data_IF_306888632373
#
_entry.id   IF_306888632373
#
_cell.length_a   1.000
_cell.length_b   1.000
_cell.length_c   1.000
_cell.angle_alpha   90.00
_cell.angle_beta   90.00
_cell.angle_gamma   90.00
#
_symmetry.space_group_name_H-M   'P 1'
#
loop_
_entity.id
_entity.type
_entity.pdbx_description
1 polymer ?
#
# COMPACT_ATOMS: atom_id res chain seq x y z
N UNK A 1 -19.07 -4.67 -24.85
CA UNK A 1 -20.09 -5.10 -24.50
C UNK A 1 -20.67 -5.33 -23.27
N UNK A 2 -21.54 -4.23 -22.98
CA UNK A 2 -21.79 -4.04 -21.87
C UNK A 2 -23.27 -5.61 -21.65
N UNK A 3 -23.66 -6.53 -20.74
CA UNK A 3 -24.09 -7.19 -20.52
C UNK A 3 -25.92 -6.71 -19.98
N UNK A 4 -26.56 -7.49 -20.75
CA UNK A 4 -27.91 -6.90 -20.36
C UNK A 4 -28.50 -7.31 -19.19
N UNK A 5 -29.20 -6.67 -18.26
CA UNK A 5 -29.51 -6.75 -16.95
C UNK A 5 -31.14 -6.29 -17.08
N UNK A 6 -31.25 -7.10 -15.79
CA UNK A 6 -33.50 -6.89 -15.64
C UNK A 6 -33.44 -6.23 -14.66
N UNK A 7 -34.07 -5.30 -14.05
CA UNK A 7 -34.16 -4.71 -12.82
C UNK A 7 -35.34 -5.82 -12.37
N UNK A 8 -35.14 -6.22 -10.42
CA UNK A 8 -35.81 -7.28 -9.70
C UNK A 8 -36.39 -6.64 -8.96
N UNK A 9 -37.54 -6.30 -8.50
CA UNK A 9 -38.01 -5.74 -6.84
C UNK A 9 -38.40 -7.00 -6.55
N UNK A 10 -38.04 -7.35 -5.45
CA UNK A 10 -37.97 -8.45 -4.20
C UNK A 10 -38.82 -8.12 -3.51
N UNK A 11 -39.91 -8.97 -3.25
CA UNK A 11 -41.09 -8.76 -1.55
C UNK A 11 -40.55 -9.64 -0.65
N UNK A 12 -40.26 -9.34 0.54
CA UNK A 12 -39.69 -10.79 1.48
C UNK A 12 -40.29 -10.37 2.82
N UNK A 13 -41.06 -11.49 3.55
CA UNK A 13 -41.23 -10.92 4.67
C UNK A 13 -40.08 -11.18 5.67
N UNK A 14 -40.09 -10.25 6.58
CA UNK A 14 -39.10 -9.57 7.57
C UNK A 14 -38.55 -11.30 7.96
N UNK A 15 -38.90 -12.11 8.75
CA UNK A 15 -38.31 -13.39 9.30
C UNK A 15 -37.89 -13.91 8.28
N UNK A 16 -37.96 -14.56 6.97
CA UNK A 16 -37.41 -14.66 5.65
C UNK A 16 -35.96 -13.98 5.34
N UNK A 17 -35.89 -12.76 5.58
CA UNK A 17 -34.91 -11.84 5.07
C UNK A 17 -33.53 -12.56 4.99
N UNK A 18 -33.06 -13.14 5.78
CA UNK A 18 -31.86 -13.90 5.55
C UNK A 18 -31.38 -15.01 4.96
N UNK A 19 -32.65 -15.32 4.72
CA UNK A 19 -32.78 -16.87 4.14
C UNK A 19 -32.72 -17.08 3.10
N UNK A 20 -33.55 -15.72 2.45
CA UNK A 20 -33.81 -15.12 1.22
C UNK A 20 -32.58 -14.45 0.28
N UNK A 21 -31.57 -14.25 1.51
CA UNK A 21 -30.39 -13.44 0.93
C UNK A 21 -29.32 -14.88 0.97
N UNK A 22 -29.10 -15.57 1.56
CA UNK A 22 -28.31 -16.85 1.28
C UNK A 22 -29.22 -17.87 0.33
N UNK A 23 -30.27 -17.73 -0.12
CA UNK A 23 -30.44 -18.51 -1.37
C UNK A 23 -29.83 -17.86 -2.88
N UNK A 24 -29.89 -16.87 -2.52
CA UNK A 24 -30.02 -15.47 -3.84
C UNK A 24 -27.93 -15.51 -3.95
N UNK A 25 -27.91 -15.35 -2.83
CA UNK A 25 -25.88 -15.17 -2.88
C UNK A 25 -25.40 -17.31 -3.54
N UNK A 26 -26.53 -18.34 -3.14
CA UNK A 26 -25.87 -19.41 -3.68
C UNK A 26 -25.84 -19.53 -5.02
N UNK A 27 -27.10 -18.40 -5.77
CA UNK A 27 -26.91 -18.41 -7.06
C UNK A 27 -25.69 -17.52 -8.25
N UNK A 28 -25.19 -16.57 -6.57
CA UNK A 28 -23.78 -15.79 -7.43
C UNK A 28 -24.14 -15.17 -8.72
N UNK A 29 -25.49 -14.53 -8.99
CA UNK A 29 -25.75 -13.76 -9.94
C UNK A 29 -26.45 -12.62 -9.83
N UNK A 30 -26.91 -12.48 -8.66
CA UNK A 30 -28.02 -11.38 -8.32
C UNK A 30 -27.44 -10.48 -7.50
N UNK A 31 -27.22 -8.96 -8.41
CA UNK A 31 -26.43 -7.75 -7.14
C UNK A 31 -27.81 -6.48 -7.10
N UNK A 32 -27.60 -6.88 -5.63
CA UNK A 32 -28.28 -6.02 -4.57
C UNK A 32 -28.16 -4.67 -4.94
N UNK A 33 -29.37 -3.52 -5.04
CA UNK A 33 -28.60 -2.69 -4.78
C UNK A 33 -28.30 -1.88 -3.37
N UNK A 34 -26.66 -1.61 -2.90
CA UNK A 34 -27.27 -0.99 -1.70
C UNK A 34 -27.56 0.42 -1.51
N UNK A 35 -28.20 0.74 -0.53
CA UNK A 35 -28.74 1.94 -0.11
C UNK A 35 -27.53 2.17 0.22
N UNK A 36 -27.50 4.20 -0.26
CA UNK A 36 -26.90 4.89 0.37
C UNK A 36 -26.61 5.26 1.69
N UNK A 37 -25.21 5.30 2.41
CA UNK A 37 -25.57 5.96 4.00
C UNK A 37 -26.74 4.53 4.76
N UNK A 38 -25.87 3.37 4.24
CA UNK A 38 -26.38 1.93 5.15
C UNK A 38 -25.01 1.71 6.00
N UNK A 39 -25.60 1.76 7.37
CA UNK A 39 -24.94 2.02 8.61
C UNK A 39 -25.32 0.55 9.74
N UNK A 40 -24.40 -0.25 10.26
CA UNK A 40 -24.93 -0.98 11.11
C UNK A 40 -23.44 -1.67 12.15
N UNK A 41 -23.74 -1.84 13.29
CA UNK A 41 -22.83 -2.12 14.06
C UNK A 41 -22.03 -3.53 13.92
N UNK A 42 -22.77 -4.18 12.92
CA UNK A 42 -22.05 -5.37 12.21
C UNK A 42 -21.67 -4.91 11.19
N UNK A 43 -21.42 -4.24 10.14
CA UNK A 43 -21.10 -3.33 9.36
C UNK A 43 -19.22 -2.83 9.93
N UNK A 44 -20.03 -2.33 11.13
CA UNK A 44 -18.21 -1.08 11.22
C UNK A 44 -17.30 -1.82 12.23
N UNK A 45 -17.74 -3.14 12.55
CA UNK A 45 -17.01 -4.08 12.94
C UNK A 45 -17.01 -5.30 12.05
N UNK A 46 -16.86 -5.04 10.93
CA UNK A 46 -16.33 -6.09 9.73
C UNK A 46 -15.39 -5.22 9.33
N UNK A 47 -16.10 -3.77 9.21
CA UNK A 47 -15.03 -2.92 8.53
C UNK A 47 -13.30 -2.71 9.27
N UNK A 48 -13.63 -2.77 10.80
CA UNK A 48 -12.81 -2.64 11.49
C UNK A 48 -11.76 -3.95 11.60
N UNK A 49 -12.36 -5.04 11.38
CA UNK A 49 -11.61 -6.16 11.72
C UNK A 49 -10.48 -6.33 9.82
N UNK A 50 -11.52 -5.76 9.23
CA UNK A 50 -11.00 -5.69 7.76
C UNK A 50 -9.44 -4.61 7.55
N UNK A 51 -9.64 -3.36 7.94
CA UNK A 51 -8.39 -2.50 8.64
C UNK A 51 -7.72 -3.10 9.20
N UNK A 52 -7.76 -3.84 10.36
CA UNK A 52 -6.76 -4.43 11.07
C UNK A 52 -5.95 -5.44 10.54
N UNK A 53 -6.93 -6.24 9.56
CA UNK A 53 -5.83 -7.43 8.38
C UNK A 53 -4.82 -6.63 7.56
N UNK A 54 -5.52 -5.95 6.70
CA UNK A 54 -4.90 -4.84 5.64
C UNK A 54 -3.62 -3.90 7.05
N UNK A 55 -3.76 -3.74 8.38
CA UNK A 55 -2.93 -3.01 8.77
C UNK A 55 -1.59 -4.07 9.48
N UNK A 56 -1.92 -5.16 9.46
CA UNK A 56 -1.42 -6.36 9.97
C UNK A 56 -0.02 -6.83 8.69
N UNK A 57 -1.05 -6.62 7.61
CA UNK A 57 -0.02 -7.11 6.21
C UNK A 57 0.75 -6.19 5.89
N UNK A 58 0.48 -5.13 6.17
CA UNK A 58 1.58 -3.57 5.71
C UNK A 58 2.37 -4.12 6.83
N UNK A 59 2.24 -3.62 8.23
CA UNK A 59 3.12 -3.93 9.01
C UNK A 59 4.13 -4.85 8.43
N UNK A 60 3.78 -6.38 8.15
CA UNK A 60 4.52 -7.59 7.54
C UNK A 60 5.36 -7.25 6.58
N UNK A 61 5.11 -6.38 5.67
CA UNK A 61 5.59 -6.10 4.35
C UNK A 61 6.33 -5.01 4.57
N UNK A 62 6.62 -4.03 5.55
CA UNK A 62 7.42 -3.15 5.52
C UNK A 62 8.66 -3.70 6.37
N UNK A 63 8.25 -4.52 7.14
CA UNK A 63 9.18 -4.84 8.14
C UNK A 63 10.50 -6.03 7.05
N UNK A 64 9.78 -6.60 6.41
CA UNK A 64 10.15 -7.68 4.90
C UNK A 64 11.19 -6.49 4.38
N UNK A 65 10.44 -5.67 3.76
CA UNK A 65 11.18 -4.63 3.32
C UNK A 65 12.05 -3.96 3.56
N UNK A 66 12.19 -3.29 4.64
CA UNK A 66 13.62 -3.34 5.87
C UNK A 66 14.71 -3.86 6.34
N UNK A 67 14.23 -5.14 5.81
CA UNK A 67 14.91 -6.73 6.22
C UNK A 67 15.94 -6.71 5.36
N UNK A 68 15.40 -6.51 3.91
CA UNK A 68 15.82 -6.68 2.91
C UNK A 68 16.98 -5.63 2.63
N UNK A 69 16.58 -4.59 2.72
CA UNK A 69 16.91 -2.82 2.52
C UNK A 69 18.39 -2.95 3.87
N UNK A 70 18.19 -3.69 4.79
CA UNK A 70 19.53 -3.92 5.95
C UNK A 70 20.35 -4.95 5.21
N UNK A 71 19.95 -5.74 4.32
CA UNK A 71 20.79 -6.96 3.64
C UNK A 71 20.92 -7.72 4.88
N UNK A 72 19.58 -7.88 5.63
CA UNK A 72 19.40 -9.08 6.84
C UNK A 72 19.11 -10.33 5.95
N UNK A 73 19.57 -11.81 6.23
CA UNK A 73 19.36 -12.88 5.57
C UNK A 73 17.85 -13.31 6.93
N UNK A 74 17.07 -12.63 5.71
CA UNK A 74 15.54 -13.33 6.47
C UNK A 74 15.30 -14.75 6.19
N UNK A 75 16.16 -15.70 5.38
CA UNK A 75 16.14 -16.73 5.03
C UNK A 75 16.39 -17.96 6.33
N UNK A 76 16.99 -17.26 6.99
CA UNK A 76 17.45 -18.33 8.07
C UNK A 76 16.61 -18.19 9.48
N UNK A 77 15.50 -17.09 9.04
CA UNK A 77 13.99 -16.86 10.21
C UNK A 77 13.67 -18.27 10.10
N UNK A 78 13.45 -19.15 10.93
CA UNK A 78 12.54 -20.21 10.92
C UNK A 78 11.17 -19.74 10.83
N UNK A 79 10.31 -19.71 10.09
CA UNK A 79 9.09 -19.28 9.97
C UNK A 79 8.36 -19.82 11.10
N UNK A 80 6.82 -19.02 11.22
CA UNK A 80 5.86 -19.35 12.31
C UNK A 80 5.78 -20.97 12.48
N UNK A 81 4.88 -21.17 13.41
CA UNK A 81 3.87 -22.26 13.69
C UNK A 81 3.03 -22.33 12.58
N UNK A 82 2.61 -22.72 11.67
CA UNK A 82 1.64 -22.50 10.51
C UNK A 82 0.31 -23.49 11.04
N UNK A 83 -0.02 -24.03 12.15
CA UNK A 83 -1.48 -23.63 13.14
C UNK A 83 -2.14 -23.24 13.02
N UNK A 84 -1.86 -21.62 13.68
CA UNK A 84 -3.02 -20.79 14.49
C UNK A 84 -3.85 -20.15 13.26
N UNK A 85 -4.79 -19.87 13.23
CA UNK A 85 -5.92 -19.05 13.02
C UNK A 85 -5.25 -17.71 12.62
N UNK A 86 -5.93 -16.98 11.27
CA UNK A 86 -5.12 -15.83 10.85
C UNK A 86 -5.88 -14.58 11.91
N UNK A 87 -6.77 -14.22 12.56
CA UNK A 87 -7.38 -13.47 13.16
C UNK A 87 -6.34 -13.51 14.64
N UNK A 88 -5.85 -14.76 14.99
CA UNK A 88 -5.05 -15.05 16.54
C UNK A 88 -3.88 -13.94 16.22
N UNK A 89 -3.38 -14.26 14.54
CA UNK A 89 -1.38 -13.42 13.54
C UNK A 89 -2.14 -12.09 13.68
N UNK A 90 -2.88 -11.97 13.13
CA UNK A 90 -3.41 -10.22 12.90
C UNK A 90 -3.16 -9.62 14.02
N UNK A 91 -3.89 -10.14 15.32
CA UNK A 91 -3.66 -9.57 16.97
C UNK A 91 -2.31 -9.66 17.18
N UNK A 92 -1.51 -10.60 17.21
CA UNK A 92 -0.49 -11.27 17.51
C UNK A 92 0.57 -10.01 16.94
N UNK A 93 0.24 -9.58 15.51
CA UNK A 93 1.37 -8.30 15.07
C UNK A 93 0.98 -7.52 15.29
N UNK A 94 -0.57 -6.68 15.22
CA UNK A 94 -0.94 -5.65 15.84
C UNK A 94 0.09 -5.56 17.33
N UNK A 95 -0.12 -6.72 18.31
CA UNK A 95 0.67 -6.09 19.74
C UNK A 95 1.71 -5.67 19.37
N UNK A 96 2.91 -6.94 18.50
CA UNK A 96 3.75 -6.85 18.53
C UNK A 96 4.28 -5.01 17.62
N UNK A 97 3.78 -4.80 16.72
CA UNK A 97 4.08 -3.08 16.08
C UNK A 97 3.55 -2.23 17.42
N UNK A 98 2.90 -2.59 18.19
CA UNK A 98 2.73 -1.59 19.20
C UNK A 98 3.49 -1.19 20.54
N UNK A 99 3.53 -2.97 20.82
CA UNK A 99 5.31 -2.74 21.87
C UNK A 99 6.56 -2.56 20.88
N UNK A 100 6.64 -2.41 19.57
CA UNK A 100 8.02 -2.03 19.14
C UNK A 100 8.13 -0.51 19.05
N UNK A 101 6.90 0.09 19.01
CA UNK A 101 6.64 1.10 18.76
C UNK A 101 6.79 2.33 20.43
N UNK A 102 6.81 1.70 21.18
CA UNK A 102 6.76 1.81 22.46
C UNK A 102 8.02 1.82 23.24
N UNK A 103 8.98 0.64 22.54
CA UNK A 103 10.10 0.78 22.70
C UNK A 103 11.06 1.70 22.06
N UNK A 104 10.94 1.87 20.46
CA UNK A 104 11.74 2.70 19.62
C UNK A 104 10.97 4.66 20.73
N UNK A 105 10.41 4.27 21.24
CA UNK A 105 9.79 5.79 21.80
C UNK A 105 10.78 5.93 23.24
N UNK A 106 11.05 5.37 23.99
CA UNK A 106 12.05 5.07 24.79
C UNK A 106 13.22 4.99 24.39
N UNK A 107 13.93 4.45 23.81
CA UNK A 107 15.30 4.64 23.00
C UNK A 107 15.59 5.65 22.59
N UNK A 108 14.51 6.20 21.68
CA UNK A 108 14.52 7.74 21.25
C UNK A 108 14.75 8.85 22.12
N UNK A 109 13.86 8.62 23.34
CA UNK A 109 14.47 9.56 24.83
C UNK A 109 15.81 9.28 25.52
N UNK A 110 16.33 8.01 25.31
CA UNK A 110 17.25 7.83 25.76
C UNK A 110 18.33 8.19 25.37
N UNK A 111 18.39 8.44 23.68
CA UNK A 111 19.55 8.91 23.05
C UNK A 111 19.08 10.50 22.87
N UNK A 112 18.49 10.90 23.57
CA UNK A 112 18.29 12.61 23.02
C UNK A 112 18.91 12.63 24.86
N UNK A 113 18.87 11.93 26.08
CA UNK A 113 19.39 11.69 27.35
C UNK A 113 20.65 11.79 26.96
N UNK A 114 21.34 10.95 26.28
CA UNK A 114 22.43 10.46 25.64
C UNK A 114 23.22 11.50 24.56
N UNK A 115 22.77 11.81 24.09
CA UNK A 115 23.21 12.98 23.67
C UNK A 115 23.55 14.63 24.31
N UNK A 116 22.68 14.77 25.71
CA UNK A 116 22.95 15.24 26.51
C UNK A 116 24.86 15.65 27.19
N UNK A 117 24.59 14.25 27.39
CA UNK A 117 25.97 13.88 28.28
C UNK A 117 27.24 13.48 27.69
N UNK A 118 26.66 13.01 26.37
CA UNK A 118 27.78 12.51 25.21
C UNK A 118 29.22 13.91 25.16
N UNK A 119 28.66 15.28 25.17
CA UNK A 119 29.95 15.66 25.02
C UNK A 119 30.65 16.06 26.41
N UNK A 120 30.30 15.54 27.46
CA UNK A 120 31.42 15.39 28.75
C UNK A 120 32.08 14.01 29.42
N UNK A 121 31.58 13.10 28.03
CA UNK A 121 32.09 11.81 28.17
C UNK A 121 31.64 10.84 29.03
N UNK A 122 32.43 9.84 29.76
CA UNK A 122 32.35 8.97 30.84
C UNK A 122 32.52 9.01 31.96
N UNK A 123 31.31 9.75 33.02
CA UNK A 123 32.29 10.17 34.21
C UNK A 123 30.98 9.59 34.92
N UNK A 124 31.30 9.03 36.67
CA UNK A 124 30.60 8.69 37.70
C UNK A 124 29.52 9.86 38.21
N UNK A 125 28.61 9.70 38.49
CA UNK A 125 27.63 11.26 39.05
C UNK A 125 28.32 10.53 40.87
N UNK A 126 28.12 9.32 41.12
CA UNK A 126 28.75 9.41 42.33
C UNK A 126 30.08 10.33 42.88
N UNK A 127 31.05 9.89 42.25
CA UNK A 127 32.42 10.60 42.38
C UNK A 127 31.99 12.24 42.10
N UNK A 128 31.24 12.65 41.29
CA UNK A 128 30.85 14.10 41.39
C UNK A 128 30.44 14.57 43.10
N UNK A 129 29.18 13.79 43.31
CA UNK A 129 28.41 13.98 44.52
C UNK A 129 29.32 14.19 45.78
N UNK A 130 30.26 13.11 45.82
CA UNK A 130 31.17 12.66 46.83
C UNK A 130 32.54 13.99 46.75
N UNK A 131 32.74 14.20 45.36
CA UNK A 131 33.75 15.50 45.34
C UNK A 131 33.08 17.21 45.99
N UNK A 132 31.58 17.22 45.72
CA UNK A 132 30.39 18.01 46.23
C UNK A 132 30.58 18.35 47.72
N UNK A 133 30.43 17.18 48.26
CA UNK A 133 30.28 17.38 49.73
C UNK A 133 31.41 16.84 50.75
N UNK A 134 32.72 16.90 49.74
CA UNK A 134 34.26 16.94 50.11
C UNK A 134 34.69 18.20 50.42
N UNK A 135 34.52 18.79 48.76
CA UNK A 135 35.22 20.48 48.56
C UNK A 135 34.70 21.53 49.41
N UNK A 136 32.25 21.46 49.14
CA UNK A 136 32.27 22.73 49.51
C UNK A 136 31.95 23.53 47.91
N UNK A 137 32.03 23.07 46.92
CA UNK A 137 31.67 23.92 45.62
C UNK A 137 30.65 22.86 45.01
N UNK A 138 29.63 23.86 44.46
CA UNK A 138 28.68 23.09 43.47
C UNK A 138 29.19 23.11 42.04
N UNK A 139 28.81 21.72 41.09
CA UNK A 139 29.29 21.60 39.78
C UNK A 139 28.30 21.68 39.13
N UNK A 140 28.62 22.46 37.90
CA UNK A 140 27.76 22.88 37.56
C UNK A 140 28.29 22.50 35.64
N UNK A 141 27.17 22.10 34.83
CA UNK A 141 27.40 21.76 33.40
C UNK A 141 26.78 22.94 32.64
N UNK A 142 27.71 23.66 31.45
CA UNK A 142 27.14 24.51 30.68
C UNK A 142 27.66 24.34 29.32
N UNK A 143 27.01 25.00 28.37
CA UNK A 143 27.47 25.85 27.03
C UNK A 143 27.08 26.54 26.60
N UNK A 144 28.14 27.71 26.08
CA UNK A 144 28.11 28.98 25.57
C UNK A 144 29.31 28.51 23.93
N UNK A 145 28.42 29.54 23.00
CA UNK A 145 29.54 29.95 22.37
C UNK A 145 30.81 29.87 21.95
N UNK A 146 31.75 29.61 21.36
CA UNK A 146 33.21 30.15 21.65
C UNK A 146 33.56 30.77 21.78
N UNK A 147 33.20 31.50 20.79
CA UNK A 147 33.47 33.06 21.04
C UNK A 147 33.14 33.92 22.15
N UNK A 148 31.82 34.05 23.11
CA UNK A 148 31.04 34.69 24.16
C UNK A 148 32.29 33.41 25.38
N UNK A 149 32.48 32.79 25.06
CA UNK A 149 32.91 31.82 26.29
C UNK A 149 34.45 32.59 26.43
N UNK A 150 35.33 32.36 25.25
CA UNK A 150 36.61 32.71 25.30
C UNK A 150 36.39 35.05 25.66
N UNK A 151 35.36 35.40 25.28
CA UNK A 151 35.85 36.80 25.70
C UNK A 151 34.55 36.91 27.18
N UNK A 152 34.29 36.07 28.18
CA UNK A 152 34.00 35.95 29.35
C UNK A 152 34.99 35.97 30.45
N UNK A 153 35.16 36.66 31.17
CA UNK A 153 35.62 37.00 32.45
C UNK A 153 35.19 35.98 33.64
N UNK A 154 35.36 35.11 33.81
CA UNK A 154 34.73 34.23 35.03
C UNK A 154 35.24 34.41 36.32
N UNK A 155 36.15 35.26 36.96
CA UNK A 155 36.06 35.58 38.40
C UNK A 155 36.74 35.17 38.91
N UNK A 156 36.53 34.79 40.24
CA UNK A 156 36.78 33.41 41.14
C UNK A 156 36.56 32.19 40.44
N UNK A 157 34.85 31.99 39.72
CA UNK A 157 35.13 30.66 39.16
C UNK A 157 36.23 30.09 38.42
N UNK A 158 36.17 28.55 38.91
CA UNK A 158 36.97 27.73 37.97
C UNK A 158 35.79 26.79 37.24
N UNK A 159 36.68 27.30 35.71
CA UNK A 159 36.38 26.64 34.56
C UNK A 159 36.90 26.00 33.95
N UNK A 160 36.51 24.07 33.53
CA UNK A 160 37.37 23.60 32.48
C UNK A 160 36.36 23.46 30.96
N UNK A 161 37.25 24.12 30.40
CA UNK A 161 36.16 23.27 28.83
C UNK A 161 36.54 22.12 28.43
N UNK A 162 35.60 20.45 28.64
CA UNK A 162 35.78 19.35 28.41
C UNK A 162 35.81 19.40 26.56
N UNK A 163 35.46 20.11 25.79
CA UNK A 163 34.52 19.45 24.48
C UNK A 163 34.42 20.84 23.60
N UNK A 164 34.75 21.54 22.39
CA UNK A 164 34.19 21.82 21.39
C UNK A 164 33.60 21.27 20.54
N UNK A 165 32.65 21.43 20.38
CA UNK A 165 31.80 20.87 19.02
C UNK A 165 30.89 21.94 18.23
N UNK A 166 30.45 21.95 16.92
CA UNK A 166 29.46 22.67 16.82
C UNK A 166 29.70 24.30 16.84
N UNK A 167 30.59 24.75 16.77
CA UNK A 167 30.64 26.13 17.10
C UNK A 167 30.26 26.98 18.96
N UNK A 168 30.43 26.05 19.53
CA UNK A 168 29.82 25.93 21.20
C UNK A 168 30.92 25.03 21.94
N UNK A 169 31.60 25.05 23.32
CA UNK A 169 32.20 25.01 23.84
C UNK A 169 31.07 24.47 25.29
N UNK A 170 31.79 23.09 25.67
CA UNK A 170 31.32 22.58 26.98
C UNK A 170 31.83 22.62 27.50
N UNK A 171 31.68 23.21 29.14
CA UNK A 171 32.23 22.74 30.03
C UNK A 171 31.72 22.27 31.36
N UNK A 172 32.36 22.51 32.79
CA UNK A 172 31.98 22.44 34.23
C UNK A 172 32.49 23.80 34.62
N UNK A 173 31.86 24.19 35.47
CA UNK A 173 32.28 25.29 36.56
C UNK A 173 32.26 24.59 37.48
N UNK A 174 32.78 25.30 38.61
CA UNK A 174 33.16 24.88 39.88
C UNK A 174 32.92 26.12 40.82
N UNK A 175 31.34 26.17 41.35
CA UNK A 175 31.41 27.54 42.13
C UNK A 175 31.27 27.42 43.93
N UNK A 176 32.12 28.10 44.26
CA UNK A 176 32.08 27.67 45.99
C UNK A 176 30.72 28.16 46.20
N UNK A 177 30.71 27.31 47.10
CA UNK A 177 29.14 27.37 47.89
C UNK A 177 28.48 28.79 48.95
N UNK A 178 27.86 29.40 48.66
CA UNK A 178 27.14 30.74 48.86
C UNK A 178 27.97 31.75 48.29
N UNK A 179 28.53 31.65 47.43
CA UNK A 179 28.79 32.56 46.01
C UNK A 179 27.74 33.18 45.31
N UNK A 180 27.45 34.42 44.91
CA UNK A 180 25.98 34.93 44.17
C UNK A 180 26.53 35.09 42.69
N UNK A 181 27.83 34.91 42.27
CA UNK A 181 28.55 35.34 40.80
C UNK A 181 27.39 34.25 40.05
N UNK A 182 26.88 34.70 38.66
CA UNK A 182 25.69 34.20 38.13
C UNK A 182 26.16 33.81 36.57
N UNK A 183 26.82 32.47 35.87
CA UNK A 183 27.02 32.46 34.84
C UNK A 183 25.86 32.76 33.58
N UNK A 184 26.01 33.71 32.82
CA UNK A 184 25.01 33.77 32.07
C UNK A 184 24.91 33.14 30.62
N UNK A 185 25.19 31.67 31.07
CA UNK A 185 25.26 30.89 29.56
C UNK A 185 24.51 29.70 29.87
N UNK A 186 23.97 28.65 29.30
CA UNK A 186 22.83 27.50 28.90
C UNK A 186 23.52 26.70 30.31
N UNK A 187 22.91 26.48 31.25
CA UNK A 187 22.84 25.02 32.13
C UNK A 187 22.43 23.92 31.49
N UNK A 188 23.26 22.74 31.33
CA UNK A 188 22.71 22.19 31.22
C UNK A 188 22.07 20.63 32.15
N UNK A 189 21.15 20.54 32.03
CA UNK A 189 20.48 19.65 33.22
C UNK A 189 21.07 17.97 32.81
N UNK A 190 22.08 17.78 33.63
CA UNK A 190 22.21 16.33 33.58
C UNK A 190 21.29 15.16 33.87
N UNK A 191 20.90 14.22 32.91
CA UNK A 191 20.45 13.03 33.25
C UNK A 191 20.41 12.20 34.71
N UNK A 192 19.83 11.48 35.07
CA UNK A 192 20.52 10.96 36.43
C UNK A 192 21.19 9.40 36.21
N UNK A 193 21.30 9.21 34.92
CA UNK A 193 22.05 8.12 34.40
C UNK A 193 23.16 8.68 33.78
N UNK A 194 24.49 7.46 34.17
CA UNK A 194 25.61 8.00 33.58
C UNK A 194 25.59 7.35 31.97
N UNK A 195 26.74 8.07 31.38
CA UNK A 195 26.56 8.18 29.80
C UNK A 195 26.75 6.06 29.33
N UNK A 196 27.87 5.28 30.18
CA UNK A 196 27.89 4.01 29.97
C UNK A 196 26.46 3.32 30.13
N UNK A 197 25.69 3.50 31.26
CA UNK A 197 24.09 2.90 31.65
C UNK A 197 23.04 3.35 30.44
N UNK A 198 22.94 4.46 29.96
CA UNK A 198 22.41 5.29 28.96
C UNK A 198 22.64 4.24 27.38
N UNK A 199 24.08 4.14 27.18
CA UNK A 199 24.88 3.31 26.25
C UNK A 199 24.02 1.81 25.88
N UNK A 200 24.37 1.36 27.34
CA UNK A 200 23.68 -0.42 27.90
C UNK A 200 22.44 -0.54 27.59
N UNK A 201 21.35 0.60 28.19
CA UNK A 201 20.15 0.53 27.94
C UNK A 201 19.68 0.41 26.70
N UNK A 202 20.38 1.76 26.19
CA UNK A 202 19.82 2.15 24.32
C UNK A 202 20.43 0.69 23.33
N UNK A 203 21.40 0.13 24.23
CA UNK A 203 21.96 -1.48 23.43
C UNK A 203 21.10 -2.81 23.47
N UNK A 204 20.53 -3.01 25.02
CA UNK A 204 19.74 -3.75 24.78
C UNK A 204 18.13 -3.26 24.76
N UNK A 205 17.20 -2.07 24.51
CA UNK A 205 16.12 -1.52 23.71
C UNK A 205 16.47 -2.29 22.38
N UNK A 206 17.91 -1.81 22.10
CA UNK A 206 17.38 -2.63 20.17
C UNK A 206 17.79 -3.41 19.73
N UNK A 207 18.41 -4.62 20.42
CA UNK A 207 18.04 -6.01 20.94
C UNK A 207 16.59 -6.48 20.70
N UNK A 208 15.91 -5.67 21.83
CA UNK A 208 14.70 -6.07 22.09
C UNK A 208 13.64 -5.82 21.04
N UNK A 209 14.00 -4.85 20.06
CA UNK A 209 13.53 -3.84 18.91
C UNK A 209 13.64 -5.19 18.07
N UNK A 210 14.29 -5.47 17.79
CA UNK A 210 15.01 -6.80 16.60
C UNK A 210 14.54 -7.95 16.82
N UNK A 211 14.63 -8.06 18.21
CA UNK A 211 13.64 -9.04 18.28
C UNK A 211 12.13 -9.37 17.99
N UNK A 212 11.48 -8.22 18.14
CA UNK A 212 10.22 -7.97 17.83
C UNK A 212 10.12 -8.09 16.47
N UNK A 213 11.16 -7.15 15.57
CA UNK A 213 11.02 -7.28 13.99
C UNK A 213 11.39 -8.49 13.74
N UNK A 214 11.78 -9.16 14.01
CA UNK A 214 11.94 -10.26 13.75
C UNK A 214 10.95 -11.95 13.71
N UNK A 215 10.28 -11.44 14.98
CA UNK A 215 8.72 -12.12 14.77
C UNK A 215 8.30 -11.71 14.29
N UNK A 216 7.87 -10.51 13.94
CA UNK A 216 6.79 -9.75 12.81
C UNK A 216 6.99 -10.57 11.72
N UNK A 217 8.26 -10.76 10.98
CA UNK A 217 8.89 -11.08 9.79
C UNK A 217 8.70 -12.74 9.76
N UNK A 218 8.78 -13.47 10.96
CA UNK A 218 7.97 -14.77 10.69
C UNK A 218 6.76 -14.91 10.29
N UNK A 219 5.88 -14.30 10.77
CA UNK A 219 4.78 -14.18 9.95
C UNK A 219 4.48 -13.70 8.56
N UNK A 220 5.12 -13.39 7.80
CA UNK A 220 5.09 -13.47 6.46
C UNK A 220 4.29 -15.21 5.96
N UNK A 221 4.57 -16.00 6.48
CA UNK A 221 3.94 -17.38 6.03
C UNK A 221 2.10 -17.06 6.05
N UNK A 222 2.00 -15.97 7.06
CA UNK A 222 0.43 -16.12 6.86
C UNK A 222 -0.31 -14.96 6.13
N UNK A 223 0.48 -14.03 5.35
CA UNK A 223 -0.13 -13.26 4.32
C UNK A 223 -0.98 -14.01 3.29
N UNK A 224 -0.91 -14.38 2.95
CA UNK A 224 -2.26 -15.29 2.46
C UNK A 224 -3.17 -16.11 2.87
N UNK A 225 -3.02 -16.57 4.09
CA UNK A 225 -4.50 -16.66 5.06
C UNK A 225 -4.36 -15.06 5.69
N UNK A 226 -4.16 -14.24 5.86
CA UNK A 226 -4.88 -13.18 5.77
C UNK A 226 -5.31 -12.34 4.48
N UNK A 227 -4.88 -12.86 3.93
CA UNK A 227 -5.75 -11.98 2.13
C UNK A 227 -7.07 -13.23 2.13
N UNK A 228 -6.48 -14.18 2.51
CA UNK A 228 -7.96 -15.09 2.25
C UNK A 228 -9.29 -14.83 3.71
N UNK A 229 -8.72 -14.12 4.60
CA UNK A 229 -9.50 -13.47 5.60
C UNK A 229 -10.31 -12.23 5.52
N UNK A 230 -9.22 -11.24 4.42
CA UNK A 230 -9.80 -9.99 3.75
C UNK A 230 -10.53 -10.34 3.19
N UNK A 231 -10.79 -11.28 2.30
CA UNK A 231 -11.79 -11.88 1.19
C UNK A 231 -13.08 -12.17 1.93
N UNK A 232 -13.15 -12.91 2.66
CA UNK A 232 -13.84 -13.76 3.24
C UNK A 232 -14.90 -12.28 3.97
N UNK A 233 -14.02 -11.38 4.93
CA UNK A 233 -14.44 -10.11 5.30
C UNK A 233 -15.22 -9.12 4.32
N UNK A 234 -14.64 -9.16 3.49
CA UNK A 234 -15.54 -8.67 1.73
C UNK A 234 -16.76 -8.94 1.51
N UNK A 235 -16.81 -10.74 2.04
CA UNK A 235 -17.88 -11.31 1.30
C UNK A 235 -18.63 -10.85 2.20
N UNK A 236 -18.53 -10.92 3.48
CA UNK A 236 -19.53 -10.78 4.84
C UNK A 236 -20.09 -9.14 4.59
N UNK A 237 -19.24 -7.85 4.66
CA UNK A 237 -19.70 -7.05 4.60
C UNK A 237 -20.41 -6.64 3.42
N UNK A 238 -20.42 -7.57 2.29
CA UNK A 238 -21.32 -7.06 1.21
C UNK A 238 -22.56 -7.84 1.08
N UNK A 239 -22.66 -8.81 2.14
CA UNK A 239 -23.71 -9.91 2.42
C UNK A 239 -24.86 -8.73 3.85
N UNK A 240 -24.19 -8.24 4.47
CA UNK A 240 -24.54 -7.17 6.08
C UNK A 240 -25.30 -5.79 5.47
N UNK A 241 -24.34 -5.41 4.62
CA UNK A 241 -24.72 -4.06 3.83
C UNK A 241 -26.03 -4.39 2.31
N UNK A 242 -26.00 -5.53 2.33
CA UNK A 242 -27.02 -5.96 1.15
C UNK A 242 -28.75 -6.58 2.02
N UNK A 243 -28.31 -7.00 3.45
CA UNK A 243 -28.97 -7.18 4.06
C UNK A 243 -29.91 -5.90 4.98
N UNK A 244 -28.99 -5.24 5.59
CA UNK A 244 -29.48 -3.72 5.40
C UNK A 244 -30.38 -2.77 4.31
N UNK A 245 -30.31 -3.03 3.31
CA UNK A 245 -30.60 -2.47 2.15
C UNK A 245 -32.19 -2.86 2.16
N UNK A 246 -32.54 -3.76 2.60
CA UNK A 246 -34.18 -4.20 2.72
C UNK A 246 -34.67 -2.73 3.26
N UNK A 247 -35.64 -2.26 2.77
CA UNK A 247 -36.58 -1.49 3.28
C UNK A 247 -37.92 -1.54 3.32
N UNK A 248 -38.35 -1.19 5.16
CA UNK A 248 -39.45 -1.66 5.06
C UNK A 248 -40.32 -1.09 4.66
N UNK A 249 -41.58 -1.72 3.98
CA UNK A 249 -43.15 -1.38 3.68
C UNK A 249 -43.68 -0.74 4.76
N UNK A 250 -44.37 0.52 4.67
CA UNK A 250 -45.12 1.57 5.56
C UNK A 250 -46.35 0.61 5.38
N UNK A 251 -46.71 0.54 4.06
CA UNK A 251 -48.13 -0.34 4.10
C UNK A 251 -48.56 -1.75 5.22
N UNK A 252 -47.39 -2.08 5.22
CA UNK A 252 -47.63 -3.24 6.11
C UNK A 252 -47.08 -3.29 7.66
N UNK A 253 -46.79 -2.27 7.95
CA UNK A 253 -46.07 -2.00 9.44
C UNK A 253 -45.15 -3.12 9.52
N UNK A 254 -43.94 -2.99 8.68
CA UNK A 254 -42.91 -3.39 8.56
C UNK A 254 -42.72 -4.83 8.27
N UNK A 255 -43.49 -5.30 7.85
CA UNK A 255 -43.70 -6.58 7.71
C UNK A 255 -43.33 -7.45 6.85
N UNK A 256 -43.61 -6.79 5.85
CA UNK A 256 -42.94 -7.10 4.41
C UNK A 256 -41.85 -5.93 4.05
N UNK A 257 -41.02 -6.66 4.13
CA UNK A 257 -39.53 -5.88 3.11
C UNK A 257 -39.18 -5.75 1.92
N UNK A 258 -38.63 -4.44 1.00
CA UNK A 258 -38.66 -4.35 -0.32
C UNK A 258 -37.02 -4.01 -0.25
N UNK A 259 -36.62 -4.85 -1.64
CA UNK A 259 -35.44 -4.59 -1.96
C UNK A 259 -35.15 -4.86 -3.51
N UNK A 260 -34.28 -3.86 -3.90
CA UNK A 260 -33.78 -3.59 -5.50
C UNK A 260 -32.98 -4.70 -6.06
N UNK A 261 -32.55 -5.09 -6.77
CA UNK A 261 -31.57 -5.68 -7.39
C UNK A 261 -31.57 -5.66 -9.14
N UNK A 262 -31.06 -6.24 -9.64
CA UNK A 262 -30.29 -6.48 -11.08
C UNK A 262 -29.59 -7.83 -11.24
N UNK A 263 -30.07 -8.40 -12.23
CA UNK A 263 -30.41 -9.83 -12.84
C UNK A 263 -29.57 -9.57 -14.36
N UNK A 264 -28.74 -10.43 -14.51
CA UNK A 264 -28.00 -10.94 -15.51
C UNK A 264 -29.26 -11.15 -16.91
N UNK A 265 -29.51 -10.76 -18.21
CA UNK A 265 -30.83 -11.48 -18.53
C UNK A 265 -30.58 -12.86 -19.34
N UNK A 266 -29.27 -13.24 -19.44
CA UNK A 266 -29.56 -14.55 -20.02
C UNK A 266 -29.67 -15.22 -18.26
N UNK A 267 -29.74 -15.24 -16.97
CA UNK A 267 -29.73 -15.67 -15.77
C UNK A 267 -31.02 -15.56 -15.88
N UNK A 268 -31.97 -14.94 -16.08
CA UNK A 268 -32.99 -14.95 -15.76
C UNK A 268 -34.18 -15.75 -15.75
N UNK A 269 -34.16 -16.85 -16.21
CA UNK A 269 -34.62 -18.34 -16.01
C UNK A 269 -34.35 -19.14 -14.91
N UNK A 270 -33.29 -19.11 -14.56
CA UNK A 270 -32.67 -19.52 -13.22
C UNK A 270 -32.85 -18.97 -12.03
N UNK A 271 -32.68 -17.84 -11.91
CA UNK A 271 -33.54 -16.87 -10.42
C UNK A 271 -34.73 -16.83 -10.55
N UNK A 272 -35.59 -16.68 -11.73
CA UNK A 272 -37.47 -17.22 -11.66
C UNK A 272 -37.04 -18.40 -10.78
N UNK A 273 -36.95 -19.43 -11.66
CA UNK A 273 -37.14 -20.64 -10.84
C UNK A 273 -36.70 -20.85 -9.44
N UNK A 274 -35.43 -20.36 -8.93
CA UNK A 274 -35.84 -20.39 -7.77
C UNK A 274 -36.95 -19.59 -6.82
N UNK A 275 -36.86 -17.78 -6.88
CA UNK A 275 -38.06 -17.01 -6.72
C UNK A 275 -39.48 -18.20 -6.40
N UNK A 276 -39.77 -18.72 -7.91
CA UNK A 276 -40.56 -19.34 -7.79
C UNK A 276 -40.89 -20.72 -7.01
N UNK A 277 -39.92 -21.43 -6.83
CA UNK A 277 -40.07 -22.33 -5.73
C UNK A 277 -39.54 -22.45 -4.35
N UNK A 278 -39.50 -20.95 -3.70
CA UNK A 278 -38.94 -20.41 -2.48
C UNK A 278 -40.74 -19.75 -1.95
N UNK A 279 -41.59 -19.58 -3.47
CA UNK A 279 -42.98 -18.92 -3.37
C UNK A 279 -42.52 -16.95 -2.85
N UNK A 280 -41.63 -16.37 -2.88
CA UNK A 280 -40.67 -15.12 -2.75
C UNK A 280 -41.55 -14.29 -4.04
N UNK A 281 -42.22 -13.18 -3.51
CA UNK A 281 -43.20 -12.37 -4.56
C UNK A 281 -42.23 -11.72 -4.98
N UNK A 282 -41.78 -11.22 -6.66
CA UNK A 282 -41.12 -10.47 -7.52
C UNK A 282 -41.70 -9.76 -8.62
N UNK A 283 -41.40 -8.90 -8.81
CA UNK A 283 -41.25 -7.98 -10.03
C UNK A 283 -40.48 -8.20 -10.83
N UNK A 284 -40.35 -8.73 -12.44
CA UNK A 284 -39.06 -8.51 -13.03
C UNK A 284 -39.34 -7.63 -14.62
N UNK A 285 -38.57 -6.25 -14.19
CA UNK A 285 -38.40 -4.95 -15.52
C UNK A 285 -37.43 -4.93 -15.92
N UNK A 286 -37.49 -4.38 -17.15
CA UNK A 286 -36.18 -3.49 -17.87
C UNK A 286 -35.81 -2.42 -17.21
N UNK A 287 -34.55 -2.22 -16.78
CA UNK A 287 -34.30 -1.04 -16.17
C UNK A 287 -34.48 0.26 -16.76
N UNK A 288 -34.95 1.44 -16.34
CA UNK A 288 -34.94 2.68 -16.97
C UNK A 288 -33.71 3.42 -16.92
N UNK A 289 -33.58 4.63 -17.66
CA UNK A 289 -32.39 5.26 -17.53
C UNK A 289 -32.54 5.96 -16.16
N UNK A 290 -33.21 6.28 -15.37
CA UNK A 290 -33.11 6.61 -13.88
C UNK A 290 -33.09 5.42 -13.17
N UNK A 291 -32.66 4.41 -12.86
CA UNK A 291 -32.49 3.13 -12.34
C UNK A 291 -30.40 3.61 -12.27
N UNK A 292 -30.03 3.35 -11.13
CA UNK A 292 -28.45 2.85 -10.93
C UNK A 292 -27.67 1.22 -11.69
N UNK A 293 -28.53 1.29 -12.94
CA UNK A 293 -28.14 -0.25 -13.05
C UNK A 293 -26.40 -0.91 -13.13
N UNK A 294 -26.08 -1.80 -12.52
CA UNK A 294 -24.59 -1.99 -12.62
C UNK A 294 -24.43 -2.29 -13.47
N UNK A 295 -22.91 -2.32 -14.38
CA UNK A 295 -22.34 -2.38 -15.77
C UNK A 295 -21.56 -3.11 -15.47
N UNK A 296 -21.73 -4.67 -16.38
CA UNK A 296 -20.52 -5.70 -16.54
C UNK A 296 -19.89 -6.08 -17.86
N UNK A 297 -18.99 -6.17 -18.06
CA UNK A 297 -18.44 -6.14 -19.77
C UNK A 297 -18.13 -7.49 -20.06
N UNK A 298 -19.11 -8.07 -21.17
CA UNK A 298 -18.93 -9.03 -21.54
C UNK A 298 -18.41 -8.88 -23.51
N UNK A 299 -16.74 -9.17 -22.77
CA UNK A 299 -16.00 -9.04 -24.01
C UNK A 299 -15.61 -10.33 -24.49
N UNK A 300 -14.69 -10.38 -25.48
CA UNK A 300 -13.88 -11.65 -26.01
C UNK A 300 -12.67 -11.72 -25.36
N UNK A 301 -12.25 -12.58 -25.48
CA UNK A 301 -10.86 -13.04 -24.76
C UNK A 301 -9.64 -11.84 -25.10
N UNK A 302 -9.70 -11.21 -26.41
CA UNK A 302 -8.70 -10.33 -26.93
C UNK A 302 -9.01 -9.04 -25.91
N UNK A 303 -10.43 -8.36 -26.15
CA UNK A 303 -10.76 -6.90 -25.94
C UNK A 303 -10.88 -6.94 -24.36
N UNK A 304 -11.36 -8.38 -23.53
CA UNK A 304 -11.36 -8.00 -22.09
C UNK A 304 -9.68 -7.94 -21.53
N UNK A 305 -8.55 -8.28 -22.30
CA UNK A 305 -7.31 -7.66 -21.77
C UNK A 305 -7.33 -6.21 -21.46
N UNK A 306 -8.58 -5.40 -22.57
CA UNK A 306 -8.16 -4.24 -22.44
C UNK A 306 -8.95 -3.53 -21.27
N UNK A 307 -9.92 -4.39 -20.75
CA UNK A 307 -10.77 -3.60 -19.55
C UNK A 307 -9.71 -3.12 -18.31
N UNK A 308 -9.38 -3.63 -18.12
CA UNK A 308 -7.59 -2.75 -17.34
C UNK A 308 -7.90 -1.74 -17.75
N UNK A 309 -7.64 -1.25 -18.89
CA UNK A 309 -7.59 0.06 -19.38
C UNK A 309 -8.76 1.49 -19.26
N UNK A 310 -10.20 -0.09 -19.38
CA UNK A 310 -11.57 1.20 -19.38
C UNK A 310 -11.79 1.24 -17.93
N UNK A 311 -11.41 0.31 -17.02
CA UNK A 311 -11.71 0.30 -15.65
C UNK A 311 -10.78 1.58 -15.23
N UNK A 312 -9.53 1.75 -15.61
CA UNK A 312 -8.94 2.87 -15.10
C UNK A 312 -9.51 4.06 -15.29
N UNK A 313 -9.80 4.32 -16.35
CA UNK A 313 -10.45 5.56 -16.80
C UNK A 313 -11.83 6.10 -16.32
N UNK A 314 -12.84 5.11 -16.52
CA UNK A 314 -13.75 4.73 -15.73
C UNK A 314 -14.99 3.88 -16.69
N UNK A 315 -15.43 3.57 -15.72
CA UNK A 315 -16.70 2.10 -16.47
C UNK A 315 -17.96 3.20 -17.35
N UNK A 316 -18.40 2.41 -18.49
CA UNK A 316 -19.60 3.36 -19.10
C UNK A 316 -20.39 3.24 -18.41
N UNK A 317 -21.61 3.88 -18.71
CA UNK A 317 -22.93 3.72 -17.62
C UNK A 317 -23.45 2.69 -18.18
N UNK A 318 -24.85 1.99 -18.01
CA UNK A 318 -25.31 0.74 -18.82
C UNK A 318 -26.03 0.87 -19.74
N UNK A 319 -26.38 2.40 -19.92
CA UNK A 319 -27.45 2.70 -21.51
C UNK A 319 -26.11 3.19 -22.53
N UNK A 320 -24.95 3.41 -22.06
CA UNK A 320 -23.40 3.81 -23.15
C UNK A 320 -22.91 2.70 -23.79
N UNK A 321 -22.30 3.36 -24.48
CA UNK A 321 -21.36 1.89 -25.07
C UNK A 321 -20.36 1.69 -25.15
N UNK A 322 -19.98 0.55 -25.05
CA UNK A 322 -18.21 -0.38 -24.42
C UNK A 322 -17.96 -0.24 -25.21
N UNK A 323 -16.59 1.37 -24.84
CA UNK A 323 -15.60 1.51 -26.08
C UNK A 323 -14.19 0.48 -26.13
N UNK A 324 -14.42 -0.61 -24.82
CA UNK A 324 -13.04 -1.71 -24.58
C UNK A 324 -12.78 -2.11 -26.11
N UNK A 325 -13.67 -2.67 -27.08
CA UNK A 325 -13.49 -3.32 -28.29
C UNK A 325 -12.58 -2.31 -29.47
N UNK A 326 -13.10 -0.86 -29.18
CA UNK A 326 -12.37 0.27 -29.77
C UNK A 326 -10.81 0.61 -29.52
N UNK A 327 -11.13 0.35 -27.61
CA UNK A 327 -9.75 0.87 -27.20
C UNK A 327 -8.84 -0.13 -27.31
N UNK A 328 -9.38 -1.53 -27.77
CA UNK A 328 -8.33 -2.70 -27.89
C UNK A 328 -7.78 -2.86 -29.73
N UNK A 329 -8.34 -1.81 -30.20
CA UNK A 329 -7.60 -1.99 -31.89
C UNK A 329 -6.59 -0.35 -31.88
N UNK A 330 -7.28 0.67 -30.97
CA UNK A 330 -6.96 1.74 -31.71
C UNK A 330 -5.52 2.29 -30.54
N UNK A 331 -5.68 1.78 -29.32
CA UNK A 331 -4.77 1.95 -28.45
C UNK A 331 -3.25 1.23 -28.59
N UNK A 332 -3.68 0.03 -28.95
CA UNK A 332 -2.09 -0.40 -29.54
C UNK A 332 -1.45 -0.02 -30.89
N UNK A 333 -2.39 0.46 -31.64
CA UNK A 333 -1.28 1.05 -32.42
C UNK A 333 -1.04 2.64 -32.52
N UNK A 334 -1.89 3.34 -31.41
CA UNK A 334 -1.13 4.86 -31.38
C UNK A 334 0.24 4.52 -30.52
N UNK A 335 -0.16 3.13 -29.21
CA UNK A 335 1.30 3.17 -28.24
C UNK A 335 2.55 2.99 -29.29
N UNK A 336 1.76 1.79 -30.25
CA UNK A 336 2.98 1.66 -31.11
C UNK A 336 3.67 2.87 -31.92
N UNK A 337 2.93 3.53 -32.63
CA UNK A 337 2.88 4.83 -33.45
C UNK A 337 4.03 5.77 -32.51
N UNK A 338 3.71 6.10 -31.53
CA UNK A 338 4.03 7.03 -30.54
C UNK A 338 5.12 6.54 -29.84
N UNK A 339 5.47 5.29 -29.91
CA UNK A 339 6.97 4.52 -28.93
C UNK A 339 7.77 4.28 -30.47
N UNK A 340 7.48 3.67 -31.63
CA UNK A 340 7.95 3.52 -32.90
C UNK A 340 9.34 2.68 -32.86
N UNK A 341 9.82 1.83 -31.98
CA UNK A 341 10.94 1.28 -31.81
C UNK A 341 11.21 -0.29 -32.21
N UNK A 342 11.22 -0.69 -32.78
CA UNK A 342 11.46 -2.24 -32.74
C UNK A 342 12.57 -2.55 -31.80
N UNK A 343 13.16 -2.34 -31.10
CA UNK A 343 13.89 -3.23 -30.34
C UNK A 343 13.81 -3.28 -28.90
N UNK A 344 12.99 -2.34 -27.98
CA UNK A 344 12.20 -1.78 -27.46
C UNK A 344 10.59 -2.53 -27.60
N UNK A 345 10.26 -2.86 -29.35
CA UNK A 345 8.90 -3.63 -29.39
C UNK A 345 9.28 -5.00 -28.95
N UNK A 346 10.26 -5.63 -29.14
CA UNK A 346 11.25 -6.55 -29.20
C UNK A 346 11.16 -7.49 -27.34
N UNK A 347 11.37 -6.29 -26.89
CA UNK A 347 12.08 -6.58 -25.50
C UNK A 347 10.71 -7.05 -24.58
N UNK A 348 10.01 -5.96 -24.70
CA UNK A 348 8.28 -6.12 -24.43
C UNK A 348 7.48 -7.38 -25.06
N UNK A 349 8.11 -7.62 -25.89
CA UNK A 349 7.26 -8.92 -26.44
C UNK A 349 7.82 -9.99 -25.58
N UNK A 350 9.17 -10.51 -25.26
CA UNK A 350 10.11 -11.16 -25.01
C UNK A 350 9.37 -11.58 -23.47
N UNK A 351 9.66 -10.34 -22.66
CA UNK A 351 9.17 -10.18 -21.37
C UNK A 351 7.49 -10.66 -20.91
N UNK A 352 6.70 -10.08 -22.21
CA UNK A 352 5.21 -10.40 -21.96
C UNK A 352 4.84 -11.87 -21.94
N UNK A 353 5.91 -12.39 -23.09
CA UNK A 353 5.69 -14.25 -23.58
C UNK A 353 6.00 -14.80 -22.01
N UNK A 354 7.60 -14.51 -21.62
CA UNK A 354 8.10 -15.42 -20.36
C UNK A 354 6.89 -15.09 -19.31
N UNK A 355 6.20 -13.34 -18.96
CA UNK A 355 5.69 -13.24 -18.03
C UNK A 355 4.08 -14.36 -17.96
N UNK A 356 3.67 -14.69 -19.38
CA UNK A 356 2.85 -15.61 -20.06
C UNK A 356 2.72 -17.30 -19.19
N UNK A 357 4.29 -17.17 -19.26
CA UNK A 357 4.22 -18.72 -19.11
C UNK A 357 4.55 -18.95 -17.93
N UNK A 358 4.88 -17.86 -17.00
CA UNK A 358 5.49 -18.26 -15.69
C UNK A 358 4.61 -17.50 -14.69
N UNK A 359 4.40 -16.53 -14.56
CA UNK A 359 4.08 -15.16 -13.36
C UNK A 359 1.92 -14.65 -14.05
N UNK A 360 1.95 -14.51 -15.07
CA UNK A 360 1.11 -13.81 -15.18
C UNK A 360 -0.21 -14.58 -15.30
N UNK A 361 -0.71 -15.53 -14.70
CA UNK A 361 -1.91 -16.70 -14.75
C UNK A 361 -3.19 -15.84 -14.08
N UNK A 362 -3.79 -16.47 -14.38
CA UNK A 362 -5.54 -16.13 -13.95
C UNK A 362 -5.97 -14.75 -14.36
N UNK A 363 -5.88 -13.80 -12.99
CA UNK A 363 -6.52 -12.86 -13.33
C UNK A 363 -5.41 -11.60 -14.14
N UNK A 364 -4.80 -11.75 -13.52
CA UNK A 364 -3.20 -10.87 -14.35
C UNK A 364 -2.53 -11.29 -15.59
N UNK A 365 -3.24 -12.83 -16.42
CA UNK A 365 -3.23 -12.87 -17.53
C UNK A 365 -3.79 -12.10 -19.06
N UNK A 366 -4.59 -11.14 -18.44
CA UNK A 366 -5.42 -9.92 -19.21
C UNK A 366 -3.89 -9.01 -19.78
N UNK A 367 -2.96 -8.66 -18.24
CA UNK A 367 -2.07 -7.83 -18.29
C UNK A 367 -1.17 -8.57 -19.21
N UNK A 368 -0.74 -9.34 -19.70
CA UNK A 368 0.48 -10.34 -20.47
C UNK A 368 -0.31 -10.12 -21.68
N UNK A 369 -1.24 -10.26 -22.16
CA UNK A 369 -1.91 -10.07 -23.22
C UNK A 369 -1.90 -8.72 -23.66
N UNK A 370 -1.93 -7.83 -22.75
CA UNK A 370 -2.11 -6.43 -23.17
C UNK A 370 -0.56 -6.37 -23.72
N UNK A 371 0.28 -6.67 -23.09
CA UNK A 371 1.69 -6.00 -23.02
C UNK A 371 2.55 -6.81 -24.12
N UNK A 372 1.72 -7.85 -24.67
CA UNK A 372 2.25 -8.73 -25.52
C UNK A 372 1.47 -8.43 -26.86
N UNK A 373 0.53 -7.79 -27.10
CA UNK A 373 -0.35 -6.97 -28.37
C UNK A 373 0.60 -5.65 -27.98
N UNK A 374 0.92 -4.86 -27.30
CA UNK A 374 1.79 -3.51 -27.48
C UNK A 374 2.81 -4.07 -28.15
N UNK A 375 4.07 -4.75 -26.99
CA UNK A 375 4.94 -4.93 -28.10
C UNK A 375 5.11 -5.37 -29.11
N UNK A 376 4.18 -6.33 -29.86
CA UNK A 376 4.28 -6.80 -31.17
C UNK A 376 3.86 -5.26 -32.22
N UNK A 377 2.90 -4.45 -31.49
CA UNK A 377 2.33 -3.43 -32.45
C UNK A 377 3.48 -2.35 -32.63
N UNK A 378 4.45 -2.35 -31.32
CA UNK A 378 5.40 -1.31 -31.07
C UNK A 378 6.56 -1.83 -32.33
N UNK A 379 7.00 -3.48 -32.64
CA UNK A 379 7.92 -3.99 -33.28
C UNK A 379 7.87 -3.41 -34.97
N UNK A 380 6.17 -3.82 -35.03
CA UNK A 380 6.04 -3.95 -36.41
C UNK A 380 5.85 -2.10 -36.99
N UNK A 381 5.83 -1.46 -35.98
CA UNK A 381 5.51 0.13 -36.37
C UNK A 381 7.05 0.68 -36.11
N UNK A 382 8.26 0.17 -35.15
CA UNK A 382 9.07 0.60 -35.66
C UNK A 382 10.02 0.72 -36.67
N UNK A 383 9.77 -0.60 -37.33
CA UNK A 383 9.96 -1.03 -39.06
C UNK A 383 9.54 -0.16 -39.70
N UNK A 384 8.38 0.02 -39.66
CA UNK A 384 7.47 0.91 -40.62
C UNK A 384 7.52 2.81 -40.71
N UNK A 385 7.79 3.20 -39.56
CA UNK A 385 8.33 4.23 -38.76
C UNK A 385 10.22 4.97 -39.21
N UNK A 386 11.07 3.53 -39.95
CA UNK A 386 12.07 4.54 -40.65
C UNK A 386 13.56 3.49 -39.39
N UNK A 387 12.80 2.38 -39.31
CA UNK A 387 13.75 1.09 -38.59
C UNK A 387 14.65 2.03 -37.30
N UNK A 388 13.78 2.16 -36.20
CA UNK A 388 14.28 2.56 -34.68
C UNK A 388 14.59 1.39 -34.03
N UNK A 389 16.10 1.03 -34.10
CA UNK A 389 16.09 -0.13 -33.09
C UNK A 389 16.93 0.57 -31.58
N UNK A 390 16.70 0.18 -30.84
CA UNK A 390 17.46 1.42 -29.62
C UNK A 390 17.53 2.44 -29.52
N UNK A 391 16.37 3.04 -30.04
CA UNK A 391 16.71 4.61 -30.23
C UNK A 391 18.08 4.79 -31.21
N UNK A 392 18.43 4.54 -32.13
CA UNK A 392 19.17 4.30 -33.16
C UNK A 392 18.40 4.02 -34.35
N UNK A 393 18.97 4.79 -35.30
CA UNK A 393 18.28 4.33 -36.88
C UNK A 393 19.04 4.02 -37.87
N UNK A 394 18.12 2.84 -38.50
CA UNK A 394 18.80 1.97 -38.97
C UNK A 394 19.18 2.38 -40.37
N UNK A 395 20.54 2.43 -40.96
CA UNK A 395 20.67 3.57 -41.97
C UNK A 395 20.68 2.46 -43.15
N UNK A 396 19.59 3.05 -44.11
CA UNK A 396 19.51 2.12 -45.26
C UNK A 396 20.32 1.73 -46.37
N UNK A 397 21.73 2.02 -46.03
CA UNK A 397 23.25 1.43 -46.40
C UNK A 397 23.65 0.24 -45.01
N UNK A 398 23.76 -0.40 -44.06
CA UNK A 398 24.04 -0.84 -43.71
C UNK A 398 25.14 -2.35 -43.75
N UNK A 399 26.00 -2.58 -43.18
CA UNK A 399 26.69 -3.85 -44.12
C UNK A 399 26.27 -5.14 -42.95
N UNK A 400 25.52 -4.71 -42.02
CA UNK A 400 24.59 -6.08 -40.92
C UNK A 400 23.79 -6.49 -42.11
N UNK A 401 23.58 -7.93 -42.45
CA UNK A 401 22.63 -8.38 -43.64
C UNK A 401 20.96 -9.15 -42.89
N UNK A 402 20.85 -8.31 -41.88
CA UNK A 402 19.71 -8.70 -41.11
C UNK A 402 18.63 -7.28 -41.76
N UNK A 403 19.58 -6.41 -40.93
CA UNK A 403 19.38 -4.66 -40.84
C UNK A 403 19.10 -4.88 -42.20
N UNK A 404 20.08 -4.80 -43.55
CA UNK A 404 19.81 -4.81 -44.65
C UNK A 404 18.45 -5.74 -45.36
N UNK A 405 18.05 -6.31 -44.94
CA UNK A 405 17.30 -7.09 -45.34
C UNK A 405 15.87 -6.15 -44.81
N UNK A 406 15.79 -5.59 -43.53
CA UNK A 406 14.74 -5.01 -42.92
C UNK A 406 14.73 -3.88 -43.68
N UNK A 407 15.93 -3.02 -44.26
CA UNK A 407 15.80 -1.68 -44.79
C UNK A 407 15.20 -1.56 -45.81
N UNK A 408 14.71 -2.96 -46.61
CA UNK A 408 13.97 -3.04 -47.57
C UNK A 408 12.26 -3.03 -47.76
N UNK A 409 12.13 -2.89 -46.78
CA UNK A 409 10.70 -3.08 -45.60
C UNK A 409 10.49 -1.81 -45.19
N UNK A 410 11.11 -0.63 -44.73
CA UNK A 410 10.94 0.23 -44.14
C UNK A 410 9.79 1.59 -45.40
N UNK A 411 8.86 2.00 -44.73
CA UNK A 411 8.35 2.67 -45.53
C UNK A 411 8.72 4.32 -45.46
N UNK A 412 9.11 4.64 -44.65
CA UNK A 412 9.51 5.97 -44.34
C UNK A 412 11.43 5.97 -44.01
N UNK A 413 12.16 6.24 -45.25
CA UNK A 413 13.73 6.57 -45.40
C UNK A 413 14.04 7.49 -44.68
N UNK A 414 13.51 8.28 -45.14
CA UNK A 414 14.12 9.94 -44.51
C UNK A 414 12.94 10.58 -44.04
N UNK A 415 13.26 11.00 -42.54
CA UNK A 415 12.48 12.00 -42.01
C UNK A 415 12.55 13.21 -42.10
N UNK A 416 13.23 13.34 -42.45
CA UNK A 416 13.48 15.20 -43.38
C UNK A 416 12.09 15.22 -44.60
N UNK A 417 12.67 14.63 -45.13
CA UNK A 417 11.21 14.68 -46.55
C UNK A 417 9.92 14.54 -45.86
N UNK A 418 9.49 13.51 -45.01
CA UNK A 418 8.52 13.19 -44.60
C UNK A 418 7.75 14.00 -42.63
N UNK A 419 8.38 14.48 -42.11
CA UNK A 419 8.26 15.72 -41.91
C UNK A 419 6.65 15.61 -40.85
N UNK A 420 5.74 15.68 -41.88
CA UNK A 420 4.30 15.97 -41.53
C UNK A 420 3.55 14.33 -40.56
N UNK A 421 4.60 13.17 -41.38
CA UNK A 421 4.27 11.75 -40.73
C UNK A 421 5.27 11.70 -39.53
N UNK A 422 5.87 12.40 -38.74
CA UNK A 422 6.77 12.46 -37.66
C UNK A 422 6.09 12.87 -36.13
N UNK A 423 5.92 12.12 -35.18
CA UNK A 423 5.13 12.54 -33.78
C UNK A 423 5.58 13.95 -33.22
#
# INVERSE_FOLDING_TARGET
>A
MIRKMKKLSLFVFHEDREKTLNDLASLGVVHIEIANGVSSENIENIAAQKNDANRAKTIINNALSDAKKAKKDVSSLKAADTSKKASDVIDNVLQLSQSSDKLKAERDNLKKELSIIAPFGSFSFDKINNLKEKTSYDISFFSAPIKEYQAYNFGEIFTYAVKEEAGKVYFVAFKKEGSEEVIPFDIINMPNKSYDELKTQISELDKKIEDIENDIIKNQVYIEAINKEVDSLNIQNHFEEAKESFVASEVTEGKILYVEAYVPKDKESEVKTLLDSKKIAYIMEEPTKDDNVPVELKNNKYSSAYELITKLFQLPNYFEIDLTPMIAVFYPLFFAYCFGDSGYGIVLTIVALVGLFTVLKGQLRGIGILALTLGICTTIMGVINGGSFFGVSIPSNTQIPIFAALSKYLIITDIKENWFLTP
#
